data_IF_403045474803
#
_entry.id   IF_403045474803
#
_cell.length_a   1.000
_cell.length_b   1.000
_cell.length_c   1.000
_cell.angle_alpha   90.00
_cell.angle_beta   90.00
_cell.angle_gamma   90.00
#
_symmetry.space_group_name_H-M   'P 1'
#
loop_
_entity.id
_entity.type
_entity.pdbx_description
1 polymer ?
#
# COMPACT_ATOMS: atom_id res chain seq x y z
N UNK A 1 -16.60 11.34 -9.52
CA UNK A 1 -15.59 11.60 -9.50
C UNK A 1 -14.69 11.50 -8.30
N UNK A 2 -13.24 11.02 -8.16
CA UNK A 2 -12.65 11.37 -6.79
C UNK A 2 -12.10 13.01 -6.48
N UNK A 3 -12.57 13.14 -5.22
CA UNK A 3 -12.88 14.88 -4.53
C UNK A 3 -11.41 14.51 -3.25
N UNK A 4 -12.13 13.27 -2.63
CA UNK A 4 -10.88 13.05 -1.39
C UNK A 4 -10.45 11.83 -1.81
N UNK A 5 -9.37 11.44 -1.30
CA UNK A 5 -8.47 10.33 -0.77
C UNK A 5 -7.90 10.06 0.31
N UNK A 6 -8.05 9.29 1.08
CA UNK A 6 -7.37 8.93 2.39
C UNK A 6 -6.41 7.61 1.88
N UNK A 7 -5.15 7.69 2.58
CA UNK A 7 -4.36 7.10 2.39
C UNK A 7 -3.77 6.55 3.58
N UNK A 8 -3.51 4.93 3.74
CA UNK A 8 -2.81 4.35 5.14
C UNK A 8 -2.12 3.88 4.73
N UNK A 9 -1.05 3.34 6.08
CA UNK A 9 -0.12 2.57 5.93
C UNK A 9 -0.30 1.43 6.51
N UNK A 10 -0.08 0.49 6.38
CA UNK A 10 -0.88 -1.37 6.98
C UNK A 10 -0.27 -0.79 8.96
N UNK A 11 -1.03 -1.57 9.96
CA UNK A 11 -0.49 -1.93 11.29
C UNK A 11 0.77 -2.32 11.55
N UNK A 12 1.51 -2.31 12.80
CA UNK A 12 3.17 -2.41 12.81
C UNK A 12 2.80 -3.66 12.94
N UNK A 13 3.81 -4.29 12.40
CA UNK A 13 4.24 -5.90 11.92
C UNK A 13 5.61 -6.39 12.14
N UNK A 14 5.39 -8.00 12.50
CA UNK A 14 6.73 -8.33 12.74
C UNK A 14 8.15 -8.01 12.08
N UNK A 15 9.02 -7.75 12.43
CA UNK A 15 10.46 -7.47 11.63
C UNK A 15 10.52 -8.70 10.43
N UNK A 16 11.14 -8.49 9.86
CA UNK A 16 11.65 -9.83 8.54
C UNK A 16 12.48 -10.91 9.24
N UNK A 17 13.20 -10.10 10.24
CA UNK A 17 14.13 -11.35 10.42
C UNK A 17 13.90 -12.24 11.82
N UNK A 18 12.92 -11.76 12.28
CA UNK A 18 12.04 -12.32 13.71
C UNK A 18 11.08 -13.21 12.71
N UNK A 19 10.33 -13.05 11.39
CA UNK A 19 9.47 -13.61 10.48
C UNK A 19 10.44 -14.71 9.77
N UNK A 20 10.20 -16.20 10.35
CA UNK A 20 10.91 -16.99 9.45
C UNK A 20 10.48 -17.67 8.43
N UNK A 21 11.01 -17.29 7.33
CA UNK A 21 9.96 -17.98 5.85
C UNK A 21 9.28 -19.12 6.05
N UNK A 22 9.94 -20.60 7.25
CA UNK A 22 9.24 -21.68 6.79
C UNK A 22 7.74 -21.37 7.59
N UNK A 23 7.45 -20.29 8.79
CA UNK A 23 6.41 -20.59 9.10
C UNK A 23 4.98 -20.01 8.15
N UNK A 24 5.21 -19.16 7.39
CA UNK A 24 5.18 -18.03 6.44
C UNK A 24 3.93 -19.17 5.31
N UNK A 25 2.79 -18.57 5.31
CA UNK A 25 1.70 -19.16 3.88
C UNK A 25 1.94 -18.63 3.01
N UNK A 26 2.85 -17.09 2.95
CA UNK A 26 3.25 -16.29 1.78
C UNK A 26 4.54 -15.95 1.98
N UNK A 27 5.02 -15.70 0.49
CA UNK A 27 6.64 -14.97 1.15
C UNK A 27 6.82 -13.44 1.30
N UNK A 28 7.55 -13.08 2.03
CA UNK A 28 7.54 -11.41 2.47
C UNK A 28 6.24 -10.83 3.02
N UNK A 29 5.13 -11.55 3.29
CA UNK A 29 4.31 -11.13 4.32
C UNK A 29 4.19 -11.52 5.91
N UNK A 30 5.16 -10.85 6.58
CA UNK A 30 5.38 -10.68 7.92
C UNK A 30 3.92 -10.43 8.76
N UNK A 31 3.64 -11.34 9.36
CA UNK A 31 1.79 -10.77 10.30
C UNK A 31 1.95 -9.49 11.23
N UNK A 32 1.05 -9.30 11.64
CA UNK A 32 0.78 -7.76 12.33
C UNK A 32 1.16 -8.39 13.86
N UNK A 33 1.58 -7.13 14.83
CA UNK A 33 2.06 -7.76 15.62
C UNK A 33 0.91 -7.76 16.76
N UNK A 34 1.07 -7.78 18.35
CA UNK A 34 0.05 -7.60 19.22
C UNK A 34 -0.36 -5.99 19.16
N UNK A 35 1.00 -5.55 19.02
CA UNK A 35 0.36 -3.62 18.52
C UNK A 35 0.17 -3.50 17.39
N UNK A 36 0.46 -3.99 16.29
CA UNK A 36 -0.84 -3.81 15.39
C UNK A 36 -1.68 -4.21 15.66
N UNK A 37 -2.58 -5.37 16.05
CA UNK A 37 -3.64 -5.70 16.47
C UNK A 37 -4.74 -4.44 17.14
N UNK A 38 -3.60 -4.19 18.02
CA UNK A 38 -4.24 -2.48 18.76
C UNK A 38 -4.62 -1.72 17.65
N UNK A 39 -3.46 -1.28 16.89
CA UNK A 39 -3.49 -0.43 15.89
C UNK A 39 -4.43 -0.06 14.69
N UNK A 40 -4.99 -1.23 14.53
CA UNK A 40 -6.09 -1.77 13.74
C UNK A 40 -7.59 -1.29 14.42
N UNK A 41 -8.02 -1.51 15.48
CA UNK A 41 -8.69 -0.93 16.32
C UNK A 41 -8.96 0.41 16.57
N UNK A 42 -7.67 1.31 17.17
CA UNK A 42 -8.00 2.73 16.57
C UNK A 42 -7.83 3.69 15.79
N UNK A 43 -7.59 2.24 14.39
CA UNK A 43 -7.15 3.46 12.92
C UNK A 43 -9.22 3.03 12.44
N UNK A 44 -9.56 2.28 12.96
CA UNK A 44 -10.80 1.86 12.62
C UNK A 44 -12.10 2.85 13.46
N UNK A 45 -11.64 2.92 14.82
CA UNK A 45 -12.46 3.86 15.39
C UNK A 45 -11.86 5.47 14.94
N UNK A 46 -10.80 5.80 14.59
CA UNK A 46 -10.43 7.57 13.63
C UNK A 46 -11.62 7.15 12.79
N UNK A 47 -11.57 6.29 11.66
CA UNK A 47 -12.50 6.61 10.78
C UNK A 47 -14.17 6.62 10.61
N UNK A 48 -14.28 5.70 11.93
CA UNK A 48 -15.93 5.27 12.49
C UNK A 48 -16.45 6.85 13.00
N UNK A 49 -15.65 7.65 13.79
CA UNK A 49 -15.94 8.80 14.47
C UNK A 49 -15.96 10.28 13.19
N UNK A 50 -15.97 10.08 12.09
CA UNK A 50 -15.87 10.90 11.40
C UNK A 50 -16.96 11.28 10.36
N UNK A 51 -17.56 12.63 10.38
CA UNK A 51 -18.86 12.85 9.73
C UNK A 51 -19.35 11.96 8.70
N UNK A 52 -20.46 11.21 8.74
CA UNK A 52 -20.51 10.38 7.35
C UNK A 52 -20.65 10.85 6.06
N UNK A 53 -20.43 11.91 6.08
CA UNK A 53 -20.22 13.01 4.91
C UNK A 53 -18.73 12.95 4.22
N UNK A 54 -18.06 12.74 5.57
CA UNK A 54 -16.42 13.05 5.01
C UNK A 54 -15.83 11.11 4.63
N UNK A 55 -16.42 10.46 5.50
CA UNK A 55 -15.71 8.68 5.17
C UNK A 55 -15.98 8.74 4.00
N UNK A 56 -14.90 8.06 3.76
CA UNK A 56 -14.78 7.16 2.52
C UNK A 56 -15.75 6.22 1.89
N UNK A 57 -15.92 6.22 1.63
CA UNK A 57 -17.14 5.13 0.71
C UNK A 57 -16.78 3.35 0.13
N UNK A 58 -15.21 3.98 -0.25
CA UNK A 58 -14.57 2.23 -0.85
C UNK A 58 -13.32 2.44 -0.32
N UNK A 59 -12.79 0.76 0.10
CA UNK A 59 -11.66 0.98 0.94
C UNK A 59 -10.81 -0.22 -0.21
N UNK A 60 -9.68 0.21 -1.50
CA UNK A 60 -9.12 0.12 -1.95
C UNK A 60 -7.62 -0.30 -1.94
N UNK A 61 -7.38 -2.12 -1.26
CA UNK A 61 -6.04 -2.64 -0.11
C UNK A 61 -5.07 -3.18 -0.82
N UNK A 62 -3.77 -3.39 -0.38
CA UNK A 62 -2.93 -4.32 -0.98
C UNK A 62 -3.17 -5.44 -0.72
N UNK A 63 -3.18 -6.68 -1.59
CA UNK A 63 -3.15 -7.72 -1.07
C UNK A 63 -2.27 -8.36 -0.18
N UNK A 64 -1.36 -7.89 0.53
CA UNK A 64 -0.69 -8.62 1.72
C UNK A 64 -1.49 -8.59 2.82
N UNK A 65 -1.46 -10.01 3.45
CA UNK A 65 -2.63 -10.54 4.78
C UNK A 65 -2.33 -9.20 5.94
N UNK A 66 -0.76 -8.21 5.80
CA UNK A 66 -0.96 -6.85 7.13
C UNK A 66 -1.92 -6.01 6.58
N UNK A 67 -2.06 -5.75 5.27
CA UNK A 67 -2.50 -4.64 4.90
C UNK A 67 -4.09 -4.84 4.58
N UNK A 68 -4.60 -6.24 4.25
CA UNK A 68 -6.05 -6.81 4.67
C UNK A 68 -6.59 -6.92 5.67
N UNK A 69 -5.86 -7.01 7.20
CA UNK A 69 -5.87 -6.92 8.28
C UNK A 69 -6.02 -6.00 8.92
N UNK A 70 -5.30 -4.39 8.27
CA UNK A 70 -5.24 -3.61 9.10
C UNK A 70 -6.93 -2.63 8.66
N UNK A 71 -7.01 -3.24 7.24
CA UNK A 71 -8.62 -2.74 6.54
C UNK A 71 -9.78 -3.27 7.07
N UNK A 72 -9.66 -4.60 7.43
CA UNK A 72 -10.53 -5.05 7.96
C UNK A 72 -11.90 -4.65 8.94
N UNK A 73 -11.20 -4.37 10.08
CA UNK A 73 -12.20 -3.20 10.89
C UNK A 73 -12.97 -2.25 10.53
N UNK A 74 -11.76 -1.67 9.88
CA UNK A 74 -12.50 -0.18 8.91
C UNK A 74 -13.81 -0.53 8.00
N UNK A 75 -13.37 -1.82 7.55
CA UNK A 75 -14.74 -2.43 6.34
C UNK A 75 -15.96 -2.98 7.28
N UNK A 76 -15.78 -3.44 8.48
CA UNK A 76 -16.41 -4.01 9.16
C UNK A 76 -17.56 -2.81 9.88
N UNK A 77 -17.15 -1.88 10.31
CA UNK A 77 -17.37 -0.95 11.36
C UNK A 77 -18.44 0.32 10.60
N UNK A 78 -17.64 0.34 9.02
CA UNK A 78 -18.61 0.90 8.35
C UNK A 78 -19.51 0.54 7.12
N UNK A 79 -19.22 -0.84 7.20
CA UNK A 79 -19.99 -1.50 6.15
C UNK A 79 -19.37 -0.96 4.81
N UNK A 80 -18.21 -1.04 4.36
CA UNK A 80 -17.71 -0.56 3.15
C UNK A 80 -17.21 -1.67 2.29
N UNK A 81 -17.21 -1.84 1.07
CA UNK A 81 -17.03 -2.98 0.49
C UNK A 81 -15.35 -2.73 0.22
N UNK A 82 -14.37 -3.92 0.57
CA UNK A 82 -13.20 -3.55 0.56
C UNK A 82 -12.66 -4.94 -0.71
N UNK A 83 -12.13 -3.96 -1.26
CA UNK A 83 -11.25 -4.14 -2.99
C UNK A 83 -10.21 -4.68 -2.70
N UNK A 84 -9.26 -5.19 -3.36
CA UNK A 84 -8.28 -5.42 -3.53
C UNK A 84 -7.64 -5.26 -4.84
N UNK A 85 -6.25 -4.44 -4.61
CA UNK A 85 -5.99 -4.05 -6.40
C UNK A 85 -3.85 -4.38 -5.71
N UNK A 86 -3.56 -5.04 -6.44
CA UNK A 86 -2.13 -5.84 -6.76
C UNK A 86 -1.03 -4.20 -6.93
N UNK A 87 -1.55 -3.19 -8.17
CA UNK A 87 -0.74 -2.20 -7.84
C UNK A 87 -0.32 -1.68 -6.59
N UNK A 88 -1.41 -1.60 -5.60
CA UNK A 88 -1.14 -1.05 -3.73
C UNK A 88 0.02 -1.97 -3.26
N UNK A 89 0.79 -3.01 -3.90
CA UNK A 89 1.46 -3.64 -3.07
C UNK A 89 2.98 -2.91 -2.87
N UNK A 90 3.54 -3.87 -2.12
CA UNK A 90 4.56 -3.88 -1.63
C UNK A 90 5.40 -3.20 -2.51
N UNK A 91 6.75 -1.95 -2.49
CA UNK A 91 7.80 -1.60 -3.27
C UNK A 91 8.85 -2.86 -3.06
N UNK A 92 9.52 -3.69 -3.76
CA UNK A 92 10.55 -4.54 -3.70
C UNK A 92 11.93 -3.73 -5.33
N UNK A 93 13.10 -3.21 -4.69
CA UNK A 93 14.00 -3.17 -5.42
C UNK A 93 14.17 -4.35 -6.82
N UNK A 94 15.51 -3.21 -7.93
CA UNK A 94 14.84 -4.46 -9.07
C UNK A 94 16.11 -5.29 -8.72
N UNK A 95 15.80 -6.70 -9.04
CA UNK A 95 16.58 -8.12 -8.83
C UNK A 95 17.92 -7.71 -9.89
N UNK A 96 19.11 -8.16 -9.44
CA UNK A 96 20.50 -8.00 -10.21
C UNK A 96 20.26 -9.02 -11.77
N UNK A 97 21.22 -8.73 -12.37
CA UNK A 97 21.29 -10.13 -13.28
C UNK A 97 21.81 -11.01 -13.16
N UNK A 98 22.25 -11.52 -12.43
CA UNK A 98 22.54 -12.22 -11.71
C UNK A 98 21.52 -13.38 -11.03
N UNK A 99 20.33 -12.59 -10.63
CA UNK A 99 19.77 -13.85 -10.26
C UNK A 99 18.84 -14.04 -10.91
N UNK A 100 18.49 -14.94 -11.21
CA UNK A 100 16.89 -15.99 -11.96
C UNK A 100 15.47 -15.54 -11.43
N UNK A 101 15.31 -15.15 -10.35
CA UNK A 101 14.14 -14.99 -9.59
C UNK A 101 13.55 -13.92 -9.70
N UNK A 102 12.06 -13.97 -9.86
CA UNK A 102 11.33 -12.44 -9.41
C UNK A 102 10.76 -12.47 -8.22
N UNK A 103 10.61 -11.11 -8.25
CA UNK A 103 9.79 -11.51 -6.86
C UNK A 103 8.38 -12.05 -6.98
N UNK A 104 7.86 -11.82 -5.93
CA UNK A 104 6.00 -12.92 -5.89
C UNK A 104 5.42 -12.19 -5.84
N UNK A 105 4.35 -12.59 -7.17
CA UNK A 105 3.08 -12.15 -7.76
C UNK A 105 2.42 -11.47 -5.96
N UNK A 106 1.79 -10.26 -6.39
CA UNK A 106 0.68 -10.15 -5.25
C UNK A 106 -0.48 -10.80 -5.42
N UNK A 107 -0.98 -11.51 -4.51
CA UNK A 107 -2.31 -12.16 -4.78
C UNK A 107 -3.48 -11.13 -5.20
N UNK A 108 -3.94 -12.10 -6.21
CA UNK A 108 -5.82 -11.26 -6.46
C UNK A 108 -6.56 -11.62 -5.35
N UNK A 109 -8.05 -11.04 -5.67
CA UNK A 109 -8.96 -10.86 -4.29
C UNK A 109 -9.49 -12.52 -4.42
N UNK A 110 -9.50 -12.93 -5.11
CA UNK A 110 -9.76 -15.02 -5.72
C UNK A 110 -8.73 -15.75 -4.65
N UNK A 111 -7.42 -15.01 -4.66
CA UNK A 111 -6.74 -15.88 -4.05
C UNK A 111 -6.67 -15.53 -2.07
N UNK A 112 -7.68 -14.36 -2.05
CA UNK A 112 -7.86 -14.05 -0.43
C UNK A 112 -9.00 -14.43 0.30
N UNK A 113 -10.13 -14.63 -1.06
CA UNK A 113 -11.11 -15.04 -0.31
C UNK A 113 -11.24 -16.55 0.64
N UNK A 114 -10.79 -17.28 0.06
CA UNK A 114 -10.46 -18.74 1.25
C UNK A 114 -10.32 -17.88 2.99
N UNK A 115 -9.21 -16.78 2.65
CA UNK A 115 -8.82 -16.74 4.07
C UNK A 115 -9.42 -15.45 4.85
N UNK A 116 -9.88 -14.97 3.91
CA UNK A 116 -10.79 -13.11 4.38
C UNK A 116 -11.97 -13.42 3.49
N UNK A 117 -13.15 -13.80 3.72
CA UNK A 117 -14.37 -13.96 2.90
C UNK A 117 -15.00 -12.97 2.37
N UNK A 118 -14.85 -11.79 3.07
CA UNK A 118 -15.66 -10.13 2.99
C UNK A 118 -14.85 -9.56 1.64
N UNK A 119 -13.67 -10.30 1.56
CA UNK A 119 -12.89 -9.53 0.00
C UNK A 119 -14.22 -9.21 -0.64
N UNK A 120 -14.11 -8.54 -1.72
CA UNK A 120 -14.76 -8.49 -2.86
C UNK A 120 -14.05 -8.82 -3.87
N UNK A 121 -14.84 -9.48 -4.66
CA UNK A 121 -14.23 -10.20 -6.16
C UNK A 121 -14.73 -9.24 -7.05
N UNK A 122 -15.52 -7.86 -7.03
CA UNK A 122 -15.98 -6.64 -8.16
C UNK A 122 -14.90 -6.44 -8.83
N UNK A 123 -14.06 -5.41 -8.15
CA UNK A 123 -12.79 -4.89 -8.38
C UNK A 123 -12.29 -6.08 -9.19
N UNK A 124 -11.51 -6.03 -10.47
CA UNK A 124 -10.48 -6.56 -10.93
C UNK A 124 -9.40 -5.47 -10.70
N UNK A 125 -8.12 -5.99 -11.14
CA UNK A 125 -7.15 -5.55 -10.46
C UNK A 125 -6.67 -4.85 -12.00
N UNK A 126 -6.50 -3.45 -11.87
CA UNK A 126 -5.95 -2.04 -13.26
C UNK A 126 -4.61 -2.46 -12.76
N UNK A 127 -3.76 -2.56 -12.72
CA UNK A 127 -1.77 -2.60 -12.41
C UNK A 127 -1.44 -3.77 -11.23
N UNK A 128 0.06 -4.07 -11.67
CA UNK A 128 0.82 -5.45 -10.96
C UNK A 128 1.72 -4.30 -10.98
N UNK A 129 2.66 -4.68 -9.91
CA UNK A 129 4.48 -4.34 -10.30
C UNK A 129 5.02 -4.81 -10.76
N UNK A 130 6.14 -4.22 -11.37
CA UNK A 130 7.05 -5.71 -12.42
C UNK A 130 7.73 -6.61 -11.26
N UNK A 131 7.85 -7.70 -11.82
CA UNK A 131 7.98 -8.82 -11.55
C UNK A 131 9.62 -9.08 -11.72
N UNK A 132 10.04 -7.93 -11.79
CA UNK A 132 11.87 -7.43 -11.92
C UNK A 132 12.14 -6.55 -10.57
N UNK A 133 11.09 -6.03 -9.91
CA UNK A 133 10.99 -4.62 -8.76
C UNK A 133 11.54 -3.67 -10.07
N UNK A 134 11.19 -2.44 -9.24
CA UNK A 134 11.19 -0.91 -9.26
C UNK A 134 12.25 -0.34 -8.93
N UNK A 135 12.99 0.28 -9.50
CA UNK A 135 13.47 1.29 -9.09
C UNK A 135 12.61 2.61 -8.47
N UNK A 136 13.37 3.47 -7.63
CA UNK A 136 12.92 4.62 -6.52
C UNK A 136 12.00 5.08 -8.01
N UNK A 137 12.42 6.01 -8.65
CA UNK A 137 11.45 6.31 -10.50
C UNK A 137 10.55 5.78 -10.56
N UNK A 138 10.66 4.30 -11.09
CA UNK A 138 10.04 3.25 -11.37
C UNK A 138 8.67 3.32 -10.22
N UNK A 139 8.53 3.31 -9.16
CA UNK A 139 7.28 2.87 -7.87
C UNK A 139 6.80 4.30 -7.89
N UNK A 140 7.42 5.55 -8.08
CA UNK A 140 6.16 6.89 -8.41
C UNK A 140 5.50 6.53 -9.49
N UNK A 141 6.51 6.41 -10.74
CA UNK A 141 5.49 5.79 -12.13
C UNK A 141 4.16 5.37 -12.01
N UNK A 142 4.74 3.86 -11.09
CA UNK A 142 3.39 2.96 -10.86
C UNK A 142 2.32 3.70 -10.40
N UNK A 143 2.94 4.54 -9.39
CA UNK A 143 1.63 4.77 -8.57
C UNK A 143 1.05 6.26 -9.54
N UNK A 144 1.39 6.63 -10.16
CA UNK A 144 0.92 7.86 -10.79
C UNK A 144 -0.50 6.92 -11.75
N UNK A 145 0.20 6.15 -12.56
CA UNK A 145 -0.46 5.13 -13.42
C UNK A 145 -1.95 4.68 -12.75
N UNK A 146 -1.42 4.03 -11.93
CA UNK A 146 -2.25 3.35 -11.11
C UNK A 146 -3.50 4.15 -10.22
N UNK A 147 -3.43 5.32 -9.79
CA UNK A 147 -4.05 6.61 -9.75
C UNK A 147 -4.62 7.05 -10.80
N UNK A 148 -4.59 7.02 -11.48
CA UNK A 148 -5.02 7.60 -12.97
C UNK A 148 -6.45 6.56 -13.38
N UNK A 149 -5.89 5.27 -13.08
CA UNK A 149 -6.73 3.94 -13.47
C UNK A 149 -7.95 3.86 -12.27
N UNK A 150 -7.41 4.05 -11.04
CA UNK A 150 -8.55 4.19 -9.77
C UNK A 150 -9.18 5.14 -9.68
N UNK A 151 -8.62 6.60 -10.78
CA UNK A 151 -9.51 7.79 -10.57
C UNK A 151 -11.02 7.79 -12.00
N UNK A 152 -10.49 6.99 -13.01
CA UNK A 152 -11.35 6.57 -13.68
C UNK A 152 -12.19 5.58 -13.43
N UNK A 153 -11.77 4.27 -12.75
CA UNK A 153 -12.79 3.39 -12.09
C UNK A 153 -14.11 4.28 -11.13
N UNK A 154 -13.55 4.94 -10.34
CA UNK A 154 -14.16 5.63 -9.14
C UNK A 154 -15.15 6.49 -9.61
N UNK A 155 -14.66 7.09 -11.09
CA UNK A 155 -15.49 7.62 -11.29
C UNK A 155 -16.78 7.52 -12.55
N UNK A 156 -16.29 6.54 -12.79
CA UNK A 156 -17.37 5.06 -13.51
C UNK A 156 -18.57 4.50 -12.41
N UNK A 157 -18.11 4.40 -11.24
CA UNK A 157 -18.96 4.39 -10.04
C UNK A 157 -19.53 5.37 -9.34
N UNK A 158 -19.23 6.26 -9.72
CA UNK A 158 -19.60 7.69 -8.55
C UNK A 158 -19.11 7.97 -7.46
N UNK A 159 -18.08 7.32 -7.13
CA UNK A 159 -17.07 7.74 -5.64
C UNK A 159 -17.02 8.85 -5.90
N UNK A 160 -16.29 9.51 -4.57
CA UNK A 160 -16.13 10.56 -4.44
C UNK A 160 -14.85 10.77 -3.41
N UNK A 161 -15.26 9.73 -2.76
CA UNK A 161 -13.98 9.88 -1.91
C UNK A 161 -13.54 8.15 -1.15
N UNK A 162 -12.78 7.56 -0.90
CA UNK A 162 -11.93 6.15 -0.89
C UNK A 162 -10.55 6.07 -0.14
N UNK A 163 -10.55 5.09 0.62
CA UNK A 163 -9.66 4.57 1.01
C UNK A 163 -8.61 3.85 0.40
N UNK A 164 -7.37 4.07 0.73
CA UNK A 164 -6.28 3.41 0.24
C UNK A 164 -5.52 3.11 1.17
N UNK A 165 -5.29 1.59 1.13
CA UNK A 165 -4.48 0.83 2.55
C UNK A 165 -3.13 -0.07 1.89
N UNK A 166 -1.87 0.60 2.19
CA UNK A 166 -1.14 0.03 1.73
C UNK A 166 0.58 0.39 2.23
N UNK A 167 1.52 0.45 2.50
CA UNK A 167 2.83 -0.15 2.34
C UNK A 167 3.52 1.43 2.61
N UNK A 168 4.67 1.39 2.88
CA UNK A 168 5.81 2.60 3.56
C UNK A 168 5.93 3.54 2.06
N UNK A 169 6.88 2.45 1.24
CA UNK A 169 7.42 3.16 0.35
C UNK A 169 6.30 3.49 -0.80
N UNK A 170 5.10 2.89 -1.05
CA UNK A 170 4.14 2.69 -2.18
C UNK A 170 3.49 4.38 -1.41
N UNK A 171 2.82 4.58 -0.52
CA UNK A 171 2.16 5.67 -0.02
C UNK A 171 3.19 6.52 0.25
N UNK A 172 4.48 6.78 0.24
CA UNK A 172 5.23 7.94 0.02
C UNK A 172 4.83 8.15 -1.68
N UNK A 173 5.31 7.67 -2.38
CA UNK A 173 5.59 7.57 -4.05
C UNK A 173 4.19 8.15 -4.08
N UNK A 174 2.81 7.63 -3.59
CA UNK A 174 1.72 8.24 -4.20
C UNK A 174 1.42 9.63 -3.71
N UNK A 175 1.96 9.66 -2.42
CA UNK A 175 1.67 11.07 -1.83
C UNK A 175 2.97 12.03 -2.36
N UNK A 176 3.81 11.81 -2.99
CA UNK A 176 4.55 12.72 -3.48
C UNK A 176 3.87 13.15 -5.35
N UNK A 177 3.77 12.18 -5.76
CA UNK A 177 3.24 12.01 -7.30
C UNK A 177 1.34 13.10 -7.21
N UNK A 178 0.63 13.16 -6.08
CA UNK A 178 -0.51 13.30 -6.12
C UNK A 178 -0.36 15.35 -6.18
N UNK A 179 0.55 15.71 -5.41
CA UNK A 179 0.83 17.12 -5.17
C UNK A 179 2.13 17.73 -6.05
N UNK A 180 2.20 17.30 -7.08
CA UNK A 180 2.60 18.21 -8.51
C UNK A 180 2.33 17.17 -9.74
N UNK A 181 2.61 18.15 -10.88
CA UNK A 181 2.74 17.21 -11.88
C UNK A 181 4.44 17.08 -12.44
N UNK A 182 4.99 16.72 -12.82
CA UNK A 182 6.32 16.25 -13.24
C UNK A 182 6.76 14.91 -12.95
N UNK A 183 8.11 14.48 -13.21
CA UNK A 183 9.10 13.34 -12.54
C UNK A 183 9.30 13.42 -11.43
N UNK A 184 10.03 12.15 -11.53
CA UNK A 184 10.31 11.70 -10.01
C UNK A 184 11.16 12.61 -9.47
N UNK A 185 12.17 13.33 -10.08
CA UNK A 185 13.05 14.54 -9.46
C UNK A 185 12.96 16.19 -9.51
N UNK A 186 11.21 16.12 -9.78
CA UNK A 186 10.65 17.16 -9.21
C UNK A 186 9.85 17.25 -8.14
N UNK A 187 9.48 15.87 -7.33
CA UNK A 187 8.80 15.67 -6.52
C UNK A 187 9.24 14.75 -5.33
N UNK A 188 10.48 14.54 -5.33
CA UNK A 188 11.70 13.41 -4.40
C UNK A 188 12.04 14.50 -2.99
N UNK A 189 12.33 15.14 -2.94
CA UNK A 189 12.05 16.11 -1.59
C UNK A 189 10.72 16.14 -0.48
N UNK A 190 9.61 15.93 -1.41
CA UNK A 190 8.57 16.28 -0.60
C UNK A 190 8.42 14.99 0.45
N UNK A 191 8.16 15.58 1.52
CA UNK A 191 8.12 14.50 3.04
C UNK A 191 6.69 14.05 3.07
N UNK A 192 6.24 12.94 2.69
CA UNK A 192 5.06 12.01 3.44
C UNK A 192 5.89 11.46 4.49
N UNK A 193 4.76 11.57 5.33
CA UNK A 193 5.20 10.82 7.02
C UNK A 193 4.76 9.33 6.48
N UNK A 194 5.04 8.52 6.86
CA UNK A 194 4.50 6.99 6.47
C UNK A 194 4.76 5.79 7.83
N UNK A 195 4.30 6.36 9.22
CA UNK A 195 4.29 5.41 10.19
C UNK A 195 3.30 4.47 9.97
N UNK A 196 3.39 3.26 11.06
CA UNK A 196 2.66 2.64 10.89
C UNK A 196 1.20 2.47 11.27
N UNK A 197 -0.16 2.48 10.47
CA UNK A 197 -1.63 3.02 10.86
C UNK A 197 -1.58 4.39 10.52
N UNK A 198 -0.55 4.97 10.43
CA UNK A 198 -0.56 6.50 9.68
C UNK A 198 -1.81 6.69 8.28
N UNK A 199 -2.48 7.67 8.27
CA UNK A 199 -3.07 8.22 7.78
C UNK A 199 -3.26 9.86 7.22
N UNK A 200 -2.87 9.64 6.04
CA UNK A 200 -2.71 11.09 4.96
C UNK A 200 -4.10 11.27 3.89
N UNK A 201 -4.54 12.62 4.43
CA UNK A 201 -5.91 13.05 3.37
C UNK A 201 -5.36 13.75 2.17
N UNK A 202 -5.96 13.61 1.36
CA UNK A 202 -5.34 14.49 0.03
C UNK A 202 -7.12 14.85 -0.70
N UNK A 203 -6.97 15.99 -1.18
CA UNK A 203 -8.39 16.58 -1.42
C UNK A 203 -7.97 17.54 -2.84
N UNK A 204 -9.51 17.49 -3.75
CA UNK A 204 -9.15 18.56 -4.87
C UNK A 204 -10.26 19.45 -4.95
N UNK A 205 -10.38 20.56 -5.18
CA UNK A 205 -11.87 21.55 -5.57
C UNK A 205 -12.00 20.88 -6.41
N UNK A 206 -12.02 20.06 -7.36
CA UNK A 206 -13.07 19.88 -8.74
C UNK A 206 -12.24 18.25 -9.32
N UNK A 207 -12.72 17.85 -9.79
CA UNK A 207 -12.64 16.49 -10.86
C UNK A 207 -11.10 16.46 -11.78
N UNK A 208 -11.42 17.71 -12.82
CA UNK A 208 -10.50 18.16 -13.25
C UNK A 208 -8.99 18.96 -12.42
N UNK A 209 -8.96 19.13 -11.48
CA UNK A 209 -7.47 19.43 -10.90
C UNK A 209 -6.69 18.29 -10.84
N UNK A 210 -5.64 18.35 -11.34
CA UNK A 210 -4.52 17.34 -11.16
C UNK A 210 -3.82 17.14 -10.21
N UNK A 211 -3.73 18.74 -9.30
CA UNK A 211 -2.82 18.17 -8.69
C UNK A 211 -3.73 18.42 -7.12
N UNK A 212 -3.38 17.24 -6.05
CA UNK A 212 -4.18 17.40 -5.10
C UNK A 212 -3.36 18.26 -4.05
N UNK A 213 -4.28 18.70 -2.69
CA UNK A 213 -3.73 19.56 -1.69
C UNK A 213 -3.79 18.38 -0.78
N UNK A 214 -2.53 18.38 0.29
CA UNK A 214 -2.26 17.21 1.28
C UNK A 214 -3.01 18.30 2.60
N UNK A 215 -4.24 17.82 3.06
CA UNK A 215 -4.92 18.44 4.17
C UNK A 215 -3.90 17.93 5.59
N UNK A 216 -3.58 16.86 5.47
CA UNK A 216 -2.55 16.37 6.72
C UNK A 216 -2.14 15.03 6.06
N UNK A 217 -0.45 14.94 6.31
CA UNK A 217 0.58 14.39 6.32
C UNK A 217 0.83 13.36 7.35
N UNK A 218 0.11 11.81 7.37
CA UNK A 218 0.91 10.85 8.44
C UNK A 218 0.37 10.74 9.84
N UNK A 219 -1.02 11.57 9.84
CA UNK A 219 -1.50 11.47 11.08
C UNK A 219 -1.58 10.08 11.88
N UNK A 220 -1.39 10.73 13.52
CA UNK A 220 -1.29 9.15 14.05
C UNK A 220 -1.82 9.78 15.43
N UNK A 221 -2.29 11.02 15.79
CA UNK A 221 -2.74 11.41 17.24
C UNK A 221 -3.85 10.76 17.39
N UNK A 222 -4.56 10.17 17.02
CA UNK A 222 -5.69 8.72 17.21
C UNK A 222 -5.15 7.49 17.73
N UNK A 223 -3.47 7.21 17.64
CA UNK A 223 -3.01 6.79 18.42
C UNK A 223 -2.63 6.76 20.01
N UNK A 224 -2.68 5.46 20.48
CA UNK A 224 -2.29 6.26 21.78
C UNK A 224 -0.57 6.41 21.91
N UNK A 225 0.26 5.93 20.78
CA UNK A 225 1.47 5.83 21.42
C UNK A 225 2.57 6.89 20.37
N UNK A 226 1.59 7.87 19.87
CA UNK A 226 1.77 8.10 17.89
C UNK A 226 2.53 7.44 16.77
N UNK A 227 3.66 7.98 16.38
CA UNK A 227 4.09 7.79 15.15
C UNK A 227 4.94 6.59 15.74
N UNK A 228 4.77 5.62 15.11
CA UNK A 228 6.04 4.51 15.80
C UNK A 228 6.17 3.94 13.51
N UNK A 229 7.56 3.42 13.93
CA UNK A 229 8.10 2.77 12.41
C UNK A 229 7.97 4.02 11.55
N UNK A 230 8.57 5.13 11.58
CA UNK A 230 8.95 5.85 9.96
C UNK A 230 9.51 5.10 9.39
N UNK A 231 9.35 5.60 7.60
CA UNK A 231 10.25 5.24 6.95
C UNK A 231 10.43 5.91 5.74
N UNK A 232 11.62 6.23 5.00
CA UNK A 232 11.94 7.56 3.67
C UNK A 232 12.21 6.33 2.86
N UNK A 233 12.56 7.11 1.98
CA UNK A 233 13.72 6.45 0.54
C UNK A 233 14.97 7.25 0.93
N UNK A 234 15.17 7.75 1.76
CA UNK A 234 16.66 8.04 2.46
C UNK A 234 16.98 6.91 3.20
N UNK A 235 16.41 5.65 3.69
CA UNK A 235 16.96 5.22 4.03
C UNK A 235 17.60 3.60 3.02
N UNK A 236 17.19 4.12 1.81
CA UNK A 236 18.09 3.24 0.91
C UNK A 236 19.05 3.51 0.07
N UNK A 237 20.21 3.06 0.30
CA UNK A 237 21.27 3.00 -0.09
C UNK A 237 21.50 3.22 -1.70
N UNK A 238 22.10 4.82 -1.69
CA UNK A 238 22.11 5.16 -3.06
C UNK A 238 22.82 4.44 -4.18
N UNK A 239 23.09 3.26 -4.06
CA UNK A 239 23.51 2.35 -5.14
C UNK A 239 22.57 1.67 -5.68
N UNK A 240 20.95 1.94 -5.48
CA UNK A 240 20.01 1.31 -5.97
C UNK A 240 20.22 -0.15 -6.08
N UNK A 241 20.77 -0.76 -5.31
CA UNK A 241 22.05 -2.03 -5.31
C UNK A 241 21.40 -3.37 -4.27
N UNK A 242 20.69 -2.33 -3.31
CA UNK A 242 20.06 -3.42 -2.49
C UNK A 242 18.73 -3.94 -2.17
N UNK A 243 17.83 -5.02 -2.57
CA UNK A 243 16.37 -5.07 -2.34
C UNK A 243 15.50 -3.89 -1.11
N UNK A 244 14.97 -3.30 -1.56
CA UNK A 244 14.29 -2.71 -0.70
C UNK A 244 13.88 -2.83 0.48
N UNK A 245 13.62 -1.95 1.14
CA UNK A 245 12.93 -2.37 2.68
C UNK A 245 14.25 -2.84 3.61
N UNK A 246 15.16 -3.17 3.46
CA UNK A 246 16.29 -3.33 4.52
C UNK A 246 16.55 -4.27 5.15
N UNK A 247 16.03 -5.13 4.21
CA UNK A 247 16.10 -6.73 3.87
C UNK A 247 17.79 -7.18 3.03
N UNK A 248 18.16 -7.68 3.87
CA UNK A 248 19.51 -7.99 3.52
C UNK A 248 18.90 -9.50 1.95
N UNK A 249 19.25 -8.88 0.86
CA UNK A 249 19.39 -10.01 -0.04
C UNK A 249 18.66 -11.47 0.15
N UNK A 250 20.44 -11.90 0.40
CA UNK A 250 20.25 -13.39 1.47
C UNK A 250 19.17 -13.79 2.27
N UNK A 251 18.46 -12.71 3.23
CA UNK A 251 17.51 -13.43 4.05
C UNK A 251 15.91 -13.57 3.39
N UNK A 252 16.22 -13.29 2.26
CA UNK A 252 14.85 -13.35 1.34
C UNK A 252 14.73 -14.63 -0.02
N UNK A 253 16.01 -14.70 -0.32
CA UNK A 253 16.10 -16.08 -1.13
C UNK A 253 16.82 -17.09 -0.63
N UNK A 254 15.81 -17.92 -0.08
CA UNK A 254 17.09 -19.15 -0.11
C UNK A 254 16.52 -19.64 -1.49
N UNK A 255 17.49 -20.82 -1.61
CA UNK A 255 17.30 -20.97 -3.11
C UNK A 255 16.14 -22.00 -3.44
N UNK A 256 15.45 -22.50 -2.30
CA UNK A 256 13.96 -23.76 -2.31
C UNK A 256 12.72 -22.86 -2.49
N UNK A 257 12.78 -21.96 -3.07
CA UNK A 257 11.40 -20.93 -2.48
C UNK A 257 11.02 -20.66 -4.20
N UNK A 258 11.90 -20.93 -4.84
CA UNK A 258 11.28 -21.13 -6.43
C UNK A 258 10.61 -21.62 -7.06
N UNK A 259 9.55 -21.73 -6.82
CA UNK A 259 7.92 -22.44 -7.49
C UNK A 259 7.35 -20.74 -7.82
N UNK A 260 7.89 -21.23 -8.99
CA UNK A 260 7.55 -20.02 -10.44
C UNK A 260 5.76 -20.01 -9.94
N UNK A 261 5.48 -19.08 -9.38
CA UNK A 261 3.80 -18.76 -9.48
C UNK A 261 4.00 -18.13 -10.75
N UNK A 262 3.34 -18.46 -12.29
CA UNK A 262 3.22 -17.71 -13.65
C UNK A 262 2.39 -16.41 -13.29
N UNK A 263 3.26 -15.51 -13.64
CA UNK A 263 2.06 -14.57 -14.55
C UNK A 263 1.26 -14.73 -15.58
N UNK A 264 -0.25 -14.32 -15.36
CA UNK A 264 -1.35 -14.75 -16.77
C UNK A 264 -0.44 -13.63 -17.68
N UNK A 265 0.09 -13.76 -18.91
CA UNK A 265 0.24 -13.02 -20.11
C UNK A 265 -0.74 -12.46 -19.97
N UNK A 266 -1.12 -11.16 -19.96
CA UNK A 266 -2.03 -10.15 -20.35
C UNK A 266 -2.20 -10.10 -22.39
#
# INVERSE_FOLDING_TARGET
>A
MLTTLYVARHAHRMNHSEFRSEQASVPRDPPLTARGEEQIHDLAAFFARMPADEQPQLIICSPYTRCVRTALPIHEKLGLELCIEPGLAEWFGPVWPKDTGLHPSPRTAEHLVPQFPTVSTRWKPLLYPDPRGESIPGVHERMRELMRRINERCSAWGLTRILLVSHAATIIALGRMLQAQGTYESVREKEIRAGTASVSKYTRPHVHAQIWHQEYNGRTSFLPHGEERHWDFSFVPDNNTEPGMGVHWHDVYAPQDHQLIFYPKL
#
